data_IF_886403971939
#
_entry.id   IF_886403971939
#
_cell.length_a   1.000
_cell.length_b   1.000
_cell.length_c   1.000
_cell.angle_alpha   90.00
_cell.angle_beta   90.00
_cell.angle_gamma   90.00
#
_symmetry.space_group_name_H-M   'P 1'
#
loop_
_entity.id
_entity.type
_entity.pdbx_description
1 polymer ?
#
# COMPACT_ATOMS: atom_id res chain seq x y z
N UNK A 1 -21.97 -33.96 -11.84
CA UNK A 1 -23.48 -33.59 -12.03
C UNK A 1 -23.70 -32.56 -11.79
N UNK A 2 -24.49 -31.74 -12.57
CA UNK A 2 -24.83 -30.66 -12.50
C UNK A 2 -26.32 -30.08 -11.92
N UNK A 3 -26.20 -29.31 -10.79
CA UNK A 3 -27.55 -28.78 -10.20
C UNK A 3 -27.37 -27.24 -10.32
N UNK A 4 -28.44 -26.99 -11.37
CA UNK A 4 -29.15 -25.36 -11.24
C UNK A 4 -30.07 -25.14 -10.18
N UNK A 5 -29.91 -23.94 -9.71
CA UNK A 5 -31.04 -23.40 -9.20
C UNK A 5 -31.14 -21.68 -9.38
N UNK A 6 -32.31 -21.84 -10.65
CA UNK A 6 -32.58 -20.22 -10.07
C UNK A 6 -33.44 -20.03 -8.68
N UNK A 7 -32.93 -19.02 -8.90
CA UNK A 7 -33.67 -18.31 -7.52
C UNK A 7 -33.70 -16.49 -7.70
N UNK A 8 -34.74 -15.94 -8.40
CA UNK A 8 -35.07 -14.44 -8.62
C UNK A 8 -35.34 -13.75 -7.63
N UNK A 9 -34.51 -12.93 -7.04
CA UNK A 9 -34.57 -11.79 -6.08
C UNK A 9 -34.91 -10.66 -6.83
N UNK A 10 -35.98 -10.30 -7.03
CA UNK A 10 -36.28 -8.48 -7.57
C UNK A 10 -36.01 -7.57 -6.58
N UNK A 11 -34.70 -6.97 -6.72
CA UNK A 11 -33.88 -6.44 -6.25
C UNK A 11 -34.53 -4.69 -6.95
N UNK A 12 -35.14 -3.95 -5.84
CA UNK A 12 -35.61 -2.39 -6.34
C UNK A 12 -34.28 -1.46 -6.12
N UNK A 13 -33.12 -1.40 -7.35
CA UNK A 13 -32.14 -0.99 -7.30
C UNK A 13 -32.73 0.52 -7.03
N UNK A 14 -32.45 1.28 -5.54
CA UNK A 14 -31.69 2.67 -5.48
C UNK A 14 -30.63 2.70 -6.05
N UNK A 15 -30.28 2.95 -7.04
CA UNK A 15 -29.00 3.06 -7.52
C UNK A 15 -28.44 4.35 -6.73
N UNK A 16 -27.71 4.06 -5.82
CA UNK A 16 -26.48 4.59 -5.22
C UNK A 16 -25.38 4.52 -6.02
N UNK A 17 -25.53 5.75 -7.20
CA UNK A 17 -24.23 6.25 -8.29
C UNK A 17 -23.05 6.49 -7.43
N UNK A 18 -22.30 5.91 -6.67
CA UNK A 18 -21.21 6.75 -6.48
C UNK A 18 -20.50 7.90 -7.04
N UNK A 19 -21.43 8.85 -6.68
CA UNK A 19 -21.05 9.81 -7.38
C UNK A 19 -19.21 10.22 -6.59
N UNK A 20 -18.08 9.47 -7.03
CA UNK A 20 -17.00 9.69 -7.00
C UNK A 20 -16.73 11.29 -7.65
N UNK A 21 -16.85 12.19 -6.88
CA UNK A 21 -16.47 13.55 -7.27
C UNK A 21 -14.59 13.25 -7.91
N UNK A 22 -14.92 12.65 -8.96
CA UNK A 22 -13.17 13.30 -9.62
C UNK A 22 -13.06 14.74 -9.82
N UNK A 23 -12.31 15.29 -9.57
CA UNK A 23 -11.81 16.92 -9.75
C UNK A 23 -11.82 16.57 -11.45
N UNK A 24 -12.37 18.05 -12.40
CA UNK A 24 -12.11 18.16 -13.48
C UNK A 24 -11.16 18.16 -13.58
N UNK A 25 -9.98 18.45 -15.46
CA UNK A 25 -8.84 18.95 -15.53
C UNK A 25 -9.13 20.47 -15.37
N UNK A 26 -8.39 20.76 -15.19
CA UNK A 26 -8.34 22.93 -14.66
C UNK A 26 -8.78 22.93 -16.25
N UNK A 27 -9.68 24.04 -16.68
CA UNK A 27 -10.30 24.60 -17.40
C UNK A 27 -9.45 25.42 -18.32
N UNK A 28 -8.27 26.06 -17.76
CA UNK A 28 -7.93 27.26 -17.87
C UNK A 28 -6.51 26.98 -18.77
N UNK A 29 -6.05 25.18 -18.13
CA UNK A 29 -4.87 24.92 -18.67
C UNK A 29 -5.38 24.63 -20.13
N UNK A 30 -4.32 24.60 -21.42
CA UNK A 30 -4.60 24.08 -22.37
C UNK A 30 -3.46 23.61 -22.90
N UNK A 31 -3.13 22.30 -23.63
CA UNK A 31 -1.78 21.99 -24.12
C UNK A 31 -2.29 21.99 -25.11
N UNK A 32 -1.05 22.05 -26.15
CA UNK A 32 -1.15 21.90 -27.85
C UNK A 32 0.08 20.77 -28.11
N UNK A 33 1.07 21.25 -27.35
CA UNK A 33 1.94 19.80 -27.88
C UNK A 33 2.93 19.38 -26.97
N UNK A 34 3.75 18.49 -26.83
CA UNK A 34 4.72 17.86 -25.62
C UNK A 34 5.15 16.91 -26.84
N UNK A 35 6.88 17.65 -26.04
CA UNK A 35 7.78 16.80 -27.03
C UNK A 35 9.03 16.50 -26.18
N UNK A 36 9.76 15.69 -26.24
CA UNK A 36 11.00 14.87 -25.69
C UNK A 36 12.17 14.84 -26.64
N UNK A 37 13.40 15.25 -26.37
CA UNK A 37 14.90 15.55 -27.08
C UNK A 37 14.98 14.11 -27.36
N UNK A 38 14.50 12.93 -26.66
CA UNK A 38 15.28 11.27 -26.96
C UNK A 38 13.73 10.54 -27.00
N UNK A 39 13.68 9.95 -28.22
CA UNK A 39 12.60 8.81 -27.86
C UNK A 39 13.23 7.47 -27.00
N UNK A 40 14.47 7.26 -26.74
CA UNK A 40 14.82 6.08 -26.18
C UNK A 40 15.54 7.02 -25.22
N UNK A 41 15.94 5.75 -24.27
CA UNK A 41 17.05 5.86 -23.18
C UNK A 41 17.72 4.47 -22.50
N UNK A 42 19.10 4.42 -22.00
CA UNK A 42 19.20 3.44 -21.55
C UNK A 42 20.07 3.16 -20.31
N UNK A 43 19.73 2.82 -18.97
CA UNK A 43 19.96 2.96 -17.84
C UNK A 43 20.19 1.86 -17.15
N UNK A 44 21.39 2.17 -16.23
CA UNK A 44 21.94 1.14 -15.50
C UNK A 44 22.01 1.02 -14.30
N UNK A 45 21.55 0.66 -13.55
CA UNK A 45 21.75 0.84 -11.46
C UNK A 45 21.07 1.59 -11.16
N UNK A 46 21.18 2.23 -10.29
CA UNK A 46 20.56 4.06 -9.45
C UNK A 46 21.05 4.91 -10.30
N UNK A 47 21.16 4.86 -11.71
CA UNK A 47 21.31 6.20 -12.10
C UNK A 47 20.12 6.18 -12.81
N UNK A 48 19.98 7.65 -13.12
CA UNK A 48 18.87 8.26 -13.93
C UNK A 48 19.30 9.13 -15.27
N UNK A 49 18.85 8.93 -16.49
CA UNK A 49 18.90 9.62 -17.32
C UNK A 49 18.09 11.12 -18.01
N UNK A 50 18.46 11.99 -17.67
CA UNK A 50 17.78 13.30 -18.34
C UNK A 50 17.58 13.59 -19.71
N UNK A 51 16.27 13.30 -19.56
CA UNK A 51 15.49 13.33 -21.06
C UNK A 51 14.52 15.46 -20.64
N UNK A 52 15.35 15.77 -21.95
CA UNK A 52 14.63 17.23 -22.25
C UNK A 52 12.82 17.01 -22.59
N UNK A 53 11.91 17.65 -21.37
CA UNK A 53 10.61 17.73 -22.36
C UNK A 53 10.53 19.15 -22.00
N UNK A 54 9.98 19.39 -23.29
CA UNK A 54 9.20 20.65 -23.89
C UNK A 54 7.50 20.58 -23.80
N UNK A 55 7.09 21.61 -23.47
CA UNK A 55 5.30 21.64 -23.40
C UNK A 55 5.00 22.56 -23.77
N UNK A 56 4.50 23.14 -24.81
CA UNK A 56 3.54 23.95 -25.54
C UNK A 56 2.19 24.33 -25.04
N UNK A 57 1.61 25.35 -24.63
CA UNK A 57 0.37 25.43 -24.43
C UNK A 57 0.07 26.97 -23.83
N UNK A 58 -1.33 27.61 -23.44
CA UNK A 58 -1.59 28.48 -22.69
C UNK A 58 -2.23 28.22 -21.74
N UNK A 59 -2.34 29.10 -20.78
CA UNK A 59 -3.69 29.54 -20.01
C UNK A 59 -4.48 30.65 -20.57
N UNK A 60 -5.79 30.10 -19.67
CA UNK A 60 -6.56 31.50 -20.06
C UNK A 60 -6.28 32.46 -19.38
N UNK A 61 -5.58 32.31 -18.12
CA UNK A 61 -6.16 33.79 -16.69
C UNK A 61 -4.39 33.73 -17.20
N UNK A 62 -3.86 35.41 -16.53
CA UNK A 62 -2.74 35.67 -16.98
C UNK A 62 -1.84 35.71 -15.68
N UNK A 63 -2.40 35.72 -14.55
CA UNK A 63 -1.60 34.89 -13.46
C UNK A 63 -1.23 33.35 -13.09
N UNK A 64 -2.26 32.51 -13.56
CA UNK A 64 -1.83 31.47 -13.63
C UNK A 64 -0.63 30.68 -14.97
N UNK A 65 -0.29 31.97 -15.49
CA UNK A 65 0.24 31.63 -16.74
C UNK A 65 1.73 31.61 -16.29
N UNK A 66 2.47 32.15 -14.88
CA UNK A 66 3.65 31.95 -14.03
C UNK A 66 3.58 30.46 -13.43
N UNK A 67 2.26 29.54 -13.45
CA UNK A 67 3.09 28.15 -12.53
C UNK A 67 3.41 27.59 -13.44
N UNK A 68 4.27 26.82 -12.76
CA UNK A 68 5.00 25.37 -13.76
C UNK A 68 4.34 25.09 -13.99
N UNK A 69 4.89 23.53 -14.74
CA UNK A 69 3.88 22.57 -15.05
C UNK A 69 4.68 21.06 -14.42
N UNK A 70 3.55 19.92 -14.92
CA UNK A 70 4.75 18.73 -14.66
C UNK A 70 3.64 17.89 -15.84
N UNK A 71 4.75 16.45 -16.77
CA UNK A 71 4.50 15.96 -17.50
C UNK A 71 4.46 14.77 -16.77
N UNK A 72 3.18 14.05 -16.84
CA UNK A 72 2.93 12.59 -16.63
C UNK A 72 3.16 11.11 -17.64
N UNK A 73 4.14 10.54 -17.41
CA UNK A 73 4.08 8.95 -18.36
C UNK A 73 4.00 7.97 -17.68
N UNK A 74 2.98 7.64 -18.09
CA UNK A 74 2.35 5.90 -17.73
C UNK A 74 3.14 5.06 -18.54
N UNK A 75 3.36 4.05 -17.74
CA UNK A 75 4.15 2.79 -18.47
C UNK A 75 2.64 2.15 -19.38
N UNK A 76 3.41 1.87 -20.78
CA UNK A 76 2.30 1.41 -21.62
C UNK A 76 2.84 -0.04 -22.37
N UNK A 77 3.72 -0.02 -21.71
CA UNK A 77 4.49 -1.45 -22.14
C UNK A 77 5.57 -1.90 -21.67
N UNK A 78 6.16 -3.51 -21.56
CA UNK A 78 7.35 -3.60 -20.71
C UNK A 78 6.25 -3.72 -19.16
N UNK A 79 7.35 -4.59 -18.28
CA UNK A 79 7.19 -4.75 -16.57
C UNK A 79 8.12 -4.19 -16.01
N UNK A 80 7.85 -3.77 -14.74
CA UNK A 80 8.79 -2.75 -13.91
C UNK A 80 8.18 -2.27 -12.25
N UNK A 81 9.28 -1.63 -11.31
CA UNK A 81 8.58 -0.96 -10.60
C UNK A 81 7.32 0.54 -10.37
N UNK A 82 8.14 1.10 -11.57
CA UNK A 82 7.32 2.30 -11.67
C UNK A 82 6.29 1.75 -12.76
N UNK A 83 5.39 2.64 -12.57
CA UNK A 83 4.04 2.71 -13.70
C UNK A 83 3.87 3.53 -14.08
N UNK A 84 4.39 5.07 -13.17
CA UNK A 84 4.15 6.25 -13.72
C UNK A 84 5.60 7.04 -13.47
N UNK A 85 6.00 8.10 -14.31
CA UNK A 85 6.71 9.09 -14.45
C UNK A 85 6.73 10.95 -14.27
N UNK A 86 6.91 11.22 -13.56
CA UNK A 86 6.88 12.65 -13.28
C UNK A 86 8.27 13.13 -13.55
N UNK A 87 7.61 14.50 -15.04
CA UNK A 87 8.78 15.29 -14.51
C UNK A 87 9.27 15.76 -13.34
N UNK A 88 9.95 16.92 -13.73
CA UNK A 88 10.32 18.29 -12.18
C UNK A 88 9.06 19.47 -13.20
N UNK A 89 9.06 20.36 -12.31
CA UNK A 89 8.53 21.24 -12.20
C UNK A 89 9.14 22.13 -13.37
N UNK A 90 8.33 22.14 -14.62
CA UNK A 90 9.10 22.84 -15.78
C UNK A 90 8.59 24.47 -15.66
N UNK A 91 9.79 25.11 -15.96
CA UNK A 91 9.17 26.46 -15.20
C UNK A 91 8.89 26.97 -16.68
N UNK A 92 7.99 27.57 -16.71
CA UNK A 92 7.77 28.61 -18.30
C UNK A 92 8.88 29.66 -18.67
N UNK A 93 8.95 29.25 -19.78
CA UNK A 93 10.03 29.60 -20.92
C UNK A 93 8.77 31.25 -21.72
N UNK A 94 9.63 31.60 -22.11
CA UNK A 94 9.08 32.50 -23.50
C UNK A 94 7.64 31.82 -24.06
N UNK A 95 7.00 32.60 -24.28
CA UNK A 95 5.80 31.90 -26.20
C UNK A 95 4.79 30.99 -25.24
N UNK A 96 4.47 30.87 -24.64
CA UNK A 96 3.44 29.77 -23.56
C UNK A 96 4.26 28.42 -24.04
N UNK A 97 5.71 28.21 -23.82
CA UNK A 97 6.39 27.24 -23.71
C UNK A 97 7.16 26.82 -22.25
N UNK A 98 7.25 25.33 -21.68
CA UNK A 98 7.45 25.00 -20.15
C UNK A 98 8.66 24.05 -20.72
N UNK A 99 9.64 23.86 -20.25
CA UNK A 99 11.13 23.07 -20.41
C UNK A 99 11.74 22.86 -19.16
N UNK A 100 11.95 21.76 -19.04
CA UNK A 100 13.05 21.18 -18.41
C UNK A 100 13.27 19.22 -17.95
N UNK A 101 13.19 18.66 -16.88
CA UNK A 101 14.44 17.58 -16.70
C UNK A 101 13.49 16.69 -16.38
N UNK A 102 12.72 15.32 -17.24
CA UNK A 102 12.47 13.70 -16.70
C UNK A 102 13.79 13.32 -16.56
N UNK A 103 13.51 12.94 -15.12
CA UNK A 103 14.64 11.79 -15.20
C UNK A 103 14.27 10.57 -14.74
N UNK A 104 14.45 9.59 -16.04
CA UNK A 104 14.67 8.41 -16.70
C UNK A 104 15.23 7.81 -15.55
N UNK A 105 14.68 6.64 -14.13
CA UNK A 105 15.38 5.89 -14.18
C UNK A 105 15.33 4.48 -14.54
N UNK A 106 16.32 3.29 -14.16
CA UNK A 106 16.53 1.60 -14.65
C UNK A 106 15.72 1.19 -13.69
N UNK A 107 14.11 1.07 -14.71
CA UNK A 107 13.32 1.05 -13.15
C UNK A 107 12.38 -0.69 -14.12
N UNK A 108 13.35 -0.86 -15.31
CA UNK A 108 12.68 -2.16 -15.98
C UNK A 108 12.82 -1.62 -17.50
N UNK A 109 13.16 -2.57 -18.22
CA UNK A 109 12.44 -2.44 -19.84
C UNK A 109 11.26 -2.30 -20.21
N UNK A 110 10.87 -1.04 -21.15
CA UNK A 110 9.33 -1.37 -21.46
C UNK A 110 9.44 0.25 -22.03
N UNK A 111 7.96 0.69 -22.23
CA UNK A 111 7.21 2.14 -22.83
C UNK A 111 6.95 2.95 -21.84
N UNK A 112 7.22 4.06 -21.49
CA UNK A 112 6.36 4.80 -21.08
C UNK A 112 5.58 6.32 -22.06
N UNK A 113 4.48 6.53 -21.54
CA UNK A 113 3.52 7.51 -22.60
C UNK A 113 3.16 8.79 -22.10
N UNK A 114 3.50 9.69 -22.58
CA UNK A 114 3.14 11.02 -21.71
C UNK A 114 1.29 10.48 -22.25
N UNK A 115 0.44 11.20 -20.59
CA UNK A 115 -0.80 10.61 -20.41
C UNK A 115 -1.62 12.04 -20.39
N UNK A 116 -1.06 13.11 -19.64
CA UNK A 116 -1.15 14.16 -18.74
C UNK A 116 -0.27 15.28 -18.49
N UNK A 117 -0.80 16.40 -18.01
CA UNK A 117 0.17 17.38 -17.82
C UNK A 117 -0.79 17.79 -17.03
N UNK A 118 -0.11 18.57 -15.21
CA UNK A 118 -0.72 18.86 -14.39
C UNK A 118 0.22 20.42 -14.04
N UNK A 119 -0.69 21.51 -13.69
CA UNK A 119 -0.23 22.37 -13.54
C UNK A 119 0.27 22.83 -11.68
N UNK A 120 1.19 23.66 -11.39
CA UNK A 120 1.51 23.68 -10.33
C UNK A 120 3.22 23.37 -10.34
N UNK A 121 3.80 22.85 -8.62
CA UNK A 121 4.60 22.37 -7.86
C UNK A 121 4.63 21.14 -7.75
N UNK A 122 5.95 19.82 -8.27
CA UNK A 122 5.84 18.71 -7.91
C UNK A 122 5.07 19.03 -6.61
N UNK A 123 4.13 18.51 -6.00
CA UNK A 123 3.48 17.80 -4.78
C UNK A 123 2.83 16.54 -4.66
N UNK A 124 3.50 15.84 -3.82
CA UNK A 124 2.56 14.32 -3.62
C UNK A 124 1.97 14.53 -2.64
N UNK A 125 0.60 14.78 -2.63
CA UNK A 125 0.13 14.33 -1.34
C UNK A 125 -1.00 15.92 -0.68
N UNK A 126 -1.51 16.82 -1.59
CA UNK A 126 -1.83 18.60 -1.42
C UNK A 126 -2.32 18.42 -2.59
N UNK A 127 -4.22 18.29 -1.79
CA UNK A 127 -4.77 19.92 -1.74
C UNK A 127 -5.48 20.02 -3.91
N UNK A 128 -4.28 19.99 -4.42
CA UNK A 128 -5.06 20.37 -6.12
C UNK A 128 -5.48 18.73 -6.14
N UNK A 129 -6.80 18.69 -6.08
CA UNK A 129 -7.93 17.46 -6.62
C UNK A 129 -7.59 17.77 -8.18
N UNK A 130 -7.00 18.72 -8.94
CA UNK A 130 -7.07 18.55 -10.00
C UNK A 130 -6.57 17.57 -11.03
N UNK A 131 -7.32 16.92 -11.64
CA UNK A 131 -7.32 15.75 -12.62
C UNK A 131 -6.10 16.48 -13.69
N UNK A 132 -5.22 15.69 -14.15
CA UNK A 132 -4.15 15.63 -15.15
C UNK A 132 -4.86 16.32 -16.15
N UNK A 133 -4.09 17.53 -16.99
CA UNK A 133 -4.95 17.71 -17.99
C UNK A 133 -4.79 16.45 -19.38
N UNK A 134 -5.62 15.85 -20.06
CA UNK A 134 -5.08 14.79 -20.70
C UNK A 134 -4.43 15.29 -21.50
N UNK A 135 -3.62 14.60 -22.03
CA UNK A 135 -2.55 14.69 -23.15
C UNK A 135 -1.96 13.26 -24.45
N UNK A 136 -2.60 13.01 -25.37
CA UNK A 136 -1.59 11.60 -25.99
C UNK A 136 -0.80 11.85 -26.57
N UNK A 137 0.31 12.32 -26.14
CA UNK A 137 1.72 12.57 -26.08
C UNK A 137 2.65 11.46 -26.63
N UNK A 138 3.97 12.01 -26.73
CA UNK A 138 4.59 11.00 -27.40
C UNK A 138 5.76 10.16 -26.14
N UNK A 139 6.00 8.82 -26.63
CA UNK A 139 6.70 7.78 -25.68
C UNK A 139 7.74 7.60 -25.93
N UNK A 140 8.85 7.36 -24.69
CA UNK A 140 10.07 6.79 -24.41
C UNK A 140 10.20 5.31 -24.53
N UNK A 141 11.52 4.84 -24.88
CA UNK A 141 11.92 3.27 -24.79
C UNK A 141 13.06 3.54 -23.63
N UNK A 142 12.24 2.65 -22.79
CA UNK A 142 13.28 2.58 -21.59
C UNK A 142 14.23 1.00 -21.19
N UNK A 143 15.45 1.19 -21.33
CA UNK A 143 16.54 -0.06 -21.37
C UNK A 143 16.98 0.18 -19.92
N UNK A 144 16.71 -0.48 -19.12
CA UNK A 144 16.94 -0.81 -17.73
C UNK A 144 17.77 -1.90 -17.44
N UNK A 145 18.93 -2.10 -17.26
CA UNK A 145 19.84 -3.20 -16.26
C UNK A 145 20.53 -2.78 -15.31
N UNK A 146 20.99 -3.87 -14.48
CA UNK A 146 21.38 -4.07 -12.93
C UNK A 146 20.07 -3.45 -12.63
N UNK A 147 18.66 -3.81 -12.33
CA UNK A 147 17.65 -2.76 -11.48
C UNK A 147 17.68 -3.33 -10.07
N UNK A 148 17.60 -1.92 -9.54
CA UNK A 148 17.96 -2.42 -8.16
C UNK A 148 16.52 -3.08 -7.14
N UNK A 149 17.29 -3.89 -6.79
CA UNK A 149 16.01 -5.01 -6.00
C UNK A 149 16.22 -4.20 -4.17
N UNK A 150 15.33 -4.03 -3.82
CA UNK A 150 15.30 -3.82 -2.37
C UNK A 150 14.62 -4.94 -1.35
N UNK A 151 15.10 -5.31 -0.32
CA UNK A 151 14.75 -6.31 0.59
C UNK A 151 14.63 -5.98 2.03
N UNK A 152 14.23 -6.74 2.79
CA UNK A 152 13.51 -5.75 4.33
C UNK A 152 13.67 -7.05 5.30
N UNK A 153 14.12 -7.22 6.67
CA UNK A 153 13.69 -8.55 7.37
C UNK A 153 13.78 -7.40 8.91
N UNK A 154 12.39 -8.00 9.41
CA UNK A 154 11.63 -7.83 10.52
C UNK A 154 12.61 -7.95 11.91
N UNK A 155 12.75 -7.51 12.80
CA UNK A 155 13.38 -7.97 14.32
C UNK A 155 12.52 -7.43 15.20
N UNK A 156 11.81 -8.36 15.82
CA UNK A 156 11.27 -9.62 15.92
C UNK A 156 10.78 -9.74 14.72
N UNK A 157 10.94 -11.06 13.78
CA UNK A 157 9.96 -11.52 12.49
C UNK A 157 8.20 -10.94 12.52
N UNK A 158 7.77 -11.19 14.32
CA UNK A 158 6.48 -10.87 14.72
C UNK A 158 6.82 -9.64 15.57
N UNK A 159 6.69 -8.54 15.30
CA UNK A 159 6.41 -7.71 16.37
C UNK A 159 5.77 -7.49 17.56
N UNK A 160 5.83 -7.84 19.07
CA UNK A 160 4.79 -7.78 19.68
C UNK A 160 4.02 -6.55 19.94
N UNK A 161 2.97 -6.28 20.48
CA UNK A 161 1.97 -4.92 20.82
C UNK A 161 3.04 -4.23 21.85
N UNK A 162 3.38 -3.07 21.94
CA UNK A 162 4.03 -1.96 22.74
C UNK A 162 5.01 -2.48 22.62
N UNK A 163 6.31 -3.23 22.04
CA UNK A 163 7.17 -3.70 22.52
C UNK A 163 7.85 -2.62 20.99
N UNK A 164 9.66 -2.27 20.86
CA UNK A 164 10.23 -1.43 19.83
C UNK A 164 10.43 -2.87 18.71
N UNK A 165 11.23 -2.58 17.62
CA UNK A 165 11.51 -3.20 16.51
C UNK A 165 12.74 -2.90 15.69
N UNK A 166 13.18 -3.16 14.79
CA UNK A 166 13.73 -2.63 13.73
C UNK A 166 13.90 -3.76 12.09
N UNK A 167 14.43 -2.49 11.53
CA UNK A 167 14.22 -3.36 10.11
C UNK A 167 15.44 -3.50 9.40
N UNK A 168 15.81 -4.65 9.08
CA UNK A 168 17.20 -4.56 8.35
C UNK A 168 16.71 -4.02 6.43
N UNK A 169 16.78 -3.20 6.37
CA UNK A 169 16.96 -3.36 4.39
C UNK A 169 17.87 -3.60 4.22
N UNK A 170 18.23 -4.40 2.68
CA UNK A 170 18.90 -4.35 1.38
C UNK A 170 18.96 -3.94 0.44
N UNK A 171 19.64 -3.07 -0.59
CA UNK A 171 19.69 -2.49 -1.57
C UNK A 171 20.65 -2.96 -2.64
N UNK A 172 20.08 -4.51 -3.47
CA UNK A 172 21.26 -4.67 -3.87
C UNK A 172 20.61 -4.99 -5.70
N UNK A 173 22.09 -5.31 -6.42
CA UNK A 173 21.45 -5.45 -7.77
C UNK A 173 20.74 -6.81 -8.17
N UNK A 174 19.57 -6.41 -8.80
CA UNK A 174 18.83 -8.07 -8.92
C UNK A 174 19.71 -8.72 -10.04
N UNK A 175 20.50 -8.42 -10.31
CA UNK A 175 21.18 -9.61 -11.69
C UNK A 175 22.33 -9.92 -11.09
N UNK A 176 23.48 -9.15 -10.50
CA UNK A 176 24.41 -10.05 -9.70
C UNK A 176 24.21 -10.03 -8.64
N UNK A 177 23.06 -9.90 -7.27
CA UNK A 177 22.77 -9.89 -5.88
C UNK A 177 24.23 -8.84 -5.24
N UNK A 178 24.58 -8.48 -5.74
CA UNK A 178 25.78 -7.52 -5.18
C UNK A 178 25.28 -6.15 -4.78
N UNK A 179 25.67 -5.59 -3.73
CA UNK A 179 25.35 -4.17 -3.44
C UNK A 179 25.74 -3.29 -4.53
N UNK A 180 25.24 -1.97 -4.73
CA UNK A 180 25.68 -1.48 -5.82
C UNK A 180 26.72 -0.48 -5.39
N UNK A 181 27.53 -0.30 -3.82
CA UNK A 181 27.82 0.06 -3.26
C UNK A 181 28.00 0.18 -1.64
N UNK A 182 28.98 1.05 -1.34
CA UNK A 182 28.67 1.44 -0.29
C UNK A 182 28.47 3.11 0.13
N UNK A 183 27.62 2.90 1.38
CA UNK A 183 27.05 4.32 1.54
C UNK A 183 26.09 5.11 0.67
N UNK A 184 25.55 4.01 -0.14
CA UNK A 184 24.16 4.58 -0.97
C UNK A 184 23.23 5.58 0.28
N UNK A 185 23.20 7.01 -0.28
CA UNK A 185 21.63 7.07 0.49
C UNK A 185 20.54 6.87 0.09
N UNK A 186 19.30 6.48 1.42
CA UNK A 186 18.29 6.39 1.27
C UNK A 186 17.55 7.15 2.42
N UNK A 187 16.21 7.08 2.23
CA UNK A 187 14.95 7.25 2.78
C UNK A 187 14.66 5.98 3.52
N UNK A 188 14.37 6.45 4.94
CA UNK A 188 13.90 5.49 5.50
C UNK A 188 12.72 5.85 6.73
N UNK A 189 11.69 6.05 6.02
CA UNK A 189 10.08 6.27 6.24
C UNK A 189 9.49 5.56 7.11
N UNK A 190 8.47 6.38 7.29
CA UNK A 190 7.01 5.43 8.00
C UNK A 190 5.65 6.44 7.42
N UNK A 191 4.94 6.07 7.17
CA UNK A 191 3.35 6.16 7.10
C UNK A 191 3.29 7.33 5.72
N UNK A 192 3.10 8.41 6.05
CA UNK A 192 3.23 9.55 4.90
C UNK A 192 4.38 9.73 4.26
N UNK A 193 5.48 9.37 5.08
CA UNK A 193 6.95 9.52 4.24
C UNK A 193 6.96 8.60 3.18
N UNK A 194 5.83 7.36 3.71
CA UNK A 194 6.24 6.48 2.33
C UNK A 194 5.24 6.64 0.80
N UNK A 195 4.02 7.64 1.34
CA UNK A 195 3.75 7.96 -0.25
C UNK A 195 3.87 9.31 -0.64
N UNK A 196 4.52 10.24 0.21
CA UNK A 196 4.33 11.70 -0.30
C UNK A 196 5.80 12.44 0.15
N UNK A 197 6.67 11.11 -0.10
CA UNK A 197 8.02 12.13 -0.28
C UNK A 197 8.58 12.74 -1.14
N UNK A 198 9.46 13.90 -0.47
CA UNK A 198 9.27 15.02 -0.96
C UNK A 198 10.68 15.49 -1.60
N UNK A 199 11.90 15.06 -2.42
CA UNK A 199 13.56 15.61 -2.54
C UNK A 199 14.17 15.06 -1.47
N UNK A 200 15.45 15.92 -1.65
CA UNK A 200 16.78 15.02 -1.27
C UNK A 200 16.88 15.16 0.19
N UNK A 201 15.57 14.45 1.00
CA UNK A 201 15.90 14.23 2.44
C UNK A 201 16.62 12.69 2.34
N UNK A 202 17.45 12.37 2.07
CA UNK A 202 18.42 11.31 2.34
C UNK A 202 19.49 11.06 3.71
N UNK A 203 18.94 10.71 4.85
CA UNK A 203 19.63 11.03 6.04
C UNK A 203 20.40 9.76 6.43
N UNK A 204 19.93 8.60 5.74
CA UNK A 204 20.50 7.21 5.70
C UNK A 204 21.83 7.00 4.63
N UNK A 205 22.71 5.99 5.42
CA UNK A 205 23.85 5.30 4.58
C UNK A 205 23.45 4.18 4.50
N UNK A 206 23.56 3.38 3.86
CA UNK A 206 23.81 2.11 3.53
C UNK A 206 25.45 1.88 4.47
N UNK A 207 25.84 0.23 4.64
CA UNK A 207 27.39 -0.16 4.53
C UNK A 207 27.86 -0.85 3.79
N UNK A 208 28.71 -0.99 3.48
CA UNK A 208 29.39 -1.85 2.16
C UNK A 208 28.45 -3.12 2.17
N UNK A 209 27.74 -3.58 2.32
CA UNK A 209 27.09 -4.76 2.25
C UNK A 209 25.73 -4.06 1.77
N UNK A 210 25.74 -3.08 1.34
CA UNK A 210 24.60 -2.04 0.84
C UNK A 210 23.39 -2.59 1.96
N UNK A 211 23.60 -2.85 3.57
CA UNK A 211 22.36 -3.18 4.33
C UNK A 211 22.07 -1.56 5.17
N UNK A 212 20.94 -0.99 5.68
CA UNK A 212 20.72 -0.39 6.45
C UNK A 212 19.94 -0.79 7.93
N UNK A 213 19.84 -0.93 8.78
CA UNK A 213 19.35 -1.13 10.06
C UNK A 213 18.53 0.29 10.97
N UNK A 214 17.07 0.43 10.90
CA UNK A 214 16.81 2.09 11.71
C UNK A 214 15.99 0.57 12.59
N UNK A 215 16.15 1.30 13.82
CA UNK A 215 15.18 1.13 14.81
C UNK A 215 13.80 1.45 14.92
N UNK A 216 12.61 0.85 14.84
CA UNK A 216 11.00 1.83 14.96
C UNK A 216 10.51 1.62 16.54
N UNK A 217 9.78 2.87 17.28
CA UNK A 217 9.13 2.89 18.29
C UNK A 217 8.12 1.89 18.67
N UNK A 218 7.02 1.35 19.49
CA UNK A 218 6.27 0.43 19.12
C UNK A 218 4.95 0.99 18.35
N UNK A 219 4.37 2.49 18.46
CA UNK A 219 3.62 2.83 17.91
C UNK A 219 3.68 2.83 16.48
N UNK A 220 5.13 3.00 15.59
CA UNK A 220 5.39 2.84 14.50
C UNK A 220 5.02 1.25 13.37
N UNK A 221 4.76 0.31 14.54
CA UNK A 221 4.37 -0.99 13.85
C UNK A 221 3.19 -0.98 12.85
N UNK A 222 2.11 -0.18 13.11
CA UNK A 222 0.43 -0.72 12.76
C UNK A 222 0.51 0.80 11.57
N UNK A 223 1.89 1.23 10.98
CA UNK A 223 1.81 1.89 9.76
C UNK A 223 3.00 0.94 8.77
N UNK A 224 2.84 1.85 7.39
CA UNK A 224 3.99 1.52 6.33
C UNK A 224 4.95 2.26 6.42
N UNK A 225 6.02 1.10 6.37
CA UNK A 225 7.37 1.22 6.98
C UNK A 225 8.15 1.33 5.54
N UNK A 226 8.90 2.02 4.98
CA UNK A 226 9.62 2.24 3.99
C UNK A 226 10.95 2.21 3.91
N UNK A 227 11.54 1.83 2.50
CA UNK A 227 12.66 2.23 2.32
C UNK A 227 12.80 2.89 0.78
N UNK A 228 13.09 4.48 0.45
CA UNK A 228 13.07 4.56 -0.89
C UNK A 228 14.01 5.03 -1.52
N UNK A 229 14.64 4.66 -2.62
CA UNK A 229 15.82 5.00 -3.11
C UNK A 229 15.79 6.43 -4.02
N UNK A 230 16.92 7.19 -4.03
CA UNK A 230 16.84 8.40 -4.41
C UNK A 230 16.60 8.67 -5.83
N UNK A 231 15.56 9.64 -6.31
CA UNK A 231 15.20 10.31 -7.21
C UNK A 231 14.51 11.64 -7.60
N UNK A 232 14.68 12.24 -8.08
CA UNK A 232 13.91 13.95 -8.49
C UNK A 232 12.62 13.50 -9.71
N UNK A 233 11.57 14.48 -9.37
CA UNK A 233 10.94 15.05 -7.90
C UNK A 233 10.74 13.92 -6.78
N UNK A 234 10.24 12.99 -7.29
CA UNK A 234 9.88 11.02 -6.75
C UNK A 234 11.31 10.66 -6.44
N UNK A 235 10.69 9.46 -5.40
CA UNK A 235 11.68 8.33 -5.30
C UNK A 235 11.85 7.19 -7.01
N UNK A 236 13.08 6.95 -7.25
CA UNK A 236 12.99 6.27 -8.35
C UNK A 236 12.41 5.08 -8.18
N UNK A 237 11.96 4.38 -6.89
CA UNK A 237 12.06 3.11 -6.40
C UNK A 237 11.65 2.78 -5.09
N UNK A 238 10.85 2.31 -4.62
CA UNK A 238 11.02 1.55 -2.75
C UNK A 238 10.22 0.23 -2.55
N UNK A 239 10.61 0.28 -1.17
CA UNK A 239 9.52 -1.03 -0.86
C UNK A 239 8.95 -0.51 0.27
N UNK A 240 7.46 -0.91 0.65
CA UNK A 240 7.00 -0.38 1.87
C UNK A 240 6.50 -1.96 2.39
N UNK A 241 6.17 -1.86 3.42
CA UNK A 241 5.96 -3.11 4.27
C UNK A 241 5.13 -2.89 6.04
N UNK A 242 4.03 -3.38 5.93
CA UNK A 242 3.87 -3.90 7.39
C UNK A 242 4.69 -4.65 7.99
N UNK A 243 4.87 -4.11 9.32
CA UNK A 243 5.16 -5.63 10.22
C UNK A 243 4.19 -6.25 10.69
N UNK A 244 4.78 -7.53 11.09
CA UNK A 244 3.90 -8.83 11.00
C UNK A 244 3.73 -8.47 12.38
N UNK A 245 2.46 -8.78 13.27
CA UNK A 245 1.78 -8.69 14.64
C UNK A 245 1.10 -10.03 15.10
N UNK A 246 1.26 -10.43 16.29
CA UNK A 246 0.71 -11.21 16.93
C UNK A 246 -0.87 -11.35 17.02
N UNK A 247 -0.99 -12.70 16.86
CA UNK A 247 -3.06 -12.72 16.69
C UNK A 247 -3.49 -13.14 18.12
N UNK A 248 -3.32 -12.19 19.42
CA UNK A 248 -3.95 -12.25 20.64
C UNK A 248 -5.14 -12.13 20.63
N UNK A 249 -5.84 -12.94 20.73
CA UNK A 249 -7.11 -13.13 20.87
C UNK A 249 -7.87 -13.99 22.54
N UNK A 250 -8.85 -13.20 23.20
CA UNK A 250 -9.01 -13.18 24.24
C UNK A 250 -10.91 -13.57 23.93
N UNK A 251 -11.30 -14.30 24.77
CA UNK A 251 -12.99 -14.52 24.77
C UNK A 251 -13.18 -15.37 25.97
N UNK A 252 -14.45 -14.93 26.50
CA UNK A 252 -15.31 -15.25 27.49
C UNK A 252 -16.52 -15.33 27.13
N UNK A 253 -17.38 -16.36 27.75
CA UNK A 253 -19.22 -16.85 27.55
C UNK A 253 -19.51 -16.05 28.37
N UNK A 254 -20.71 -15.04 28.04
CA UNK A 254 -21.75 -14.69 29.08
C UNK A 254 -22.25 -15.68 30.44
N UNK A 255 -22.22 -16.75 30.35
CA UNK A 255 -22.78 -17.74 31.20
C UNK A 255 -21.74 -19.45 30.71
N UNK A 256 -21.44 -19.58 31.93
CA UNK A 256 -20.53 -21.18 32.25
C UNK A 256 -21.61 -22.59 32.01
N UNK A 257 -22.95 -22.37 31.88
CA UNK A 257 -23.81 -23.12 31.92
C UNK A 257 -25.35 -22.57 31.39
N UNK A 258 -25.73 -22.89 30.69
CA UNK A 258 -27.16 -23.08 29.97
C UNK A 258 -27.71 -24.36 29.49
N UNK A 259 -29.30 -24.18 29.19
CA UNK A 259 -29.58 -25.23 28.81
C UNK A 259 -29.62 -25.81 27.51
N UNK A 260 -29.09 -27.19 26.51
CA UNK A 260 -29.14 -27.35 25.58
C UNK A 260 -30.32 -26.34 24.58
N UNK A 261 -29.31 -26.00 23.40
CA UNK A 261 -29.76 -25.34 22.25
C UNK A 261 -30.00 -24.04 22.68
N UNK A 262 -29.66 -23.06 23.81
CA UNK A 262 -29.91 -21.93 24.09
C UNK A 262 -28.57 -21.10 24.13
N UNK A 263 -28.87 -19.91 22.98
CA UNK A 263 -27.36 -19.16 22.63
C UNK A 263 -27.35 -18.43 24.00
N UNK A 264 -25.93 -18.70 23.73
CA UNK A 264 -24.86 -18.17 24.73
C UNK A 264 -23.69 -17.05 24.52
N UNK A 265 -23.77 -15.39 24.21
CA UNK A 265 -22.93 -14.74 23.79
C UNK A 265 -21.56 -15.03 24.11
N UNK A 266 -20.73 -15.00 23.20
CA UNK A 266 -19.14 -15.04 23.87
C UNK A 266 -18.47 -13.85 23.29
N UNK A 267 -18.25 -13.04 24.56
CA UNK A 267 -17.68 -11.57 24.16
C UNK A 267 -16.07 -11.73 24.07
N UNK A 268 -15.34 -11.33 23.19
CA UNK A 268 -13.52 -11.30 22.86
C UNK A 268 -13.28 -10.14 22.24
N UNK A 269 -11.72 -9.75 22.85
CA UNK A 269 -11.05 -9.19 22.05
C UNK A 269 -10.16 -9.25 20.86
N UNK A 270 -10.04 -9.13 19.95
CA UNK A 270 -8.09 -9.35 19.48
C UNK A 270 -7.50 -8.05 19.70
N UNK A 271 -6.34 -8.52 20.20
CA UNK A 271 -5.64 -6.92 20.36
C UNK A 271 -4.77 -6.43 19.04
N UNK A 272 -4.69 -5.05 19.09
CA UNK A 272 -4.38 -4.33 18.00
C UNK A 272 -5.55 -3.38 17.01
N UNK A 273 -6.80 -4.46 17.54
CA UNK A 273 -7.93 -4.13 16.77
C UNK A 273 -7.96 -3.68 15.27
N UNK A 274 -7.71 -5.52 15.04
CA UNK A 274 -7.72 -5.51 13.32
C UNK A 274 -8.95 -5.29 12.61
N UNK A 275 -9.01 -4.23 11.45
CA UNK A 275 -10.07 -3.50 10.64
C UNK A 275 -10.21 -4.27 9.84
N UNK A 276 -12.04 -4.65 9.74
CA UNK A 276 -12.40 -5.84 8.60
C UNK A 276 -11.93 -7.57 8.70
N UNK A 277 -11.37 -7.57 9.69
CA UNK A 277 -10.82 -8.66 9.80
C UNK A 277 -12.01 -9.63 10.58
N UNK A 278 -12.19 -11.22 10.85
CA UNK A 278 -13.19 -12.33 11.50
C UNK A 278 -12.55 -12.96 12.54
N UNK A 279 -13.62 -13.26 13.00
CA UNK A 279 -13.25 -14.36 13.94
C UNK A 279 -13.90 -15.48 13.96
N UNK A 280 -14.17 -16.84 14.52
CA UNK A 280 -14.89 -17.81 14.20
C UNK A 280 -15.25 -19.01 15.81
N UNK A 281 -15.78 -19.17 16.33
CA UNK A 281 -16.67 -19.87 17.00
C UNK A 281 -15.75 -21.53 17.03
N UNK A 282 -15.22 -21.80 17.64
CA UNK A 282 -14.76 -23.34 17.42
C UNK A 282 -14.95 -24.32 18.44
N UNK A 283 -15.64 -25.63 18.57
CA UNK A 283 -15.86 -26.38 19.44
C UNK A 283 -15.21 -27.71 19.11
N UNK A 284 -14.76 -27.90 20.36
CA UNK A 284 -14.21 -29.42 19.84
C UNK A 284 -14.91 -30.44 19.90
N UNK A 285 -14.61 -31.41 18.88
CA UNK A 285 -15.28 -33.15 18.49
C UNK A 285 -14.42 -34.45 18.54
N UNK A 286 -14.63 -35.16 19.57
CA UNK A 286 -13.67 -36.16 20.30
C UNK A 286 -12.41 -35.60 21.06
N UNK A 287 -11.56 -36.02 21.03
CA UNK A 287 -10.36 -35.77 21.62
C UNK A 287 -9.81 -34.58 20.78
N UNK A 288 -9.75 -34.23 19.34
CA UNK A 288 -8.75 -33.26 19.02
C UNK A 288 -9.13 -32.69 18.16
N UNK A 289 -10.53 -32.57 17.47
CA UNK A 289 -11.04 -31.65 15.96
C UNK A 289 -11.34 -30.82 16.57
N UNK A 290 -11.02 -29.68 16.30
CA UNK A 290 -11.75 -28.34 16.28
C UNK A 290 -12.43 -28.21 15.30
N UNK A 291 -13.67 -28.04 15.48
CA UNK A 291 -14.52 -27.53 14.20
C UNK A 291 -15.33 -26.19 14.16
N UNK A 292 -15.80 -25.48 13.53
CA UNK A 292 -16.15 -23.98 13.56
C UNK A 292 -17.65 -24.22 13.63
N UNK A 293 -18.22 -23.59 14.55
CA UNK A 293 -19.85 -23.84 14.80
C UNK A 293 -20.71 -22.56 14.70
N UNK A 294 -19.88 -21.41 14.80
CA UNK A 294 -21.02 -20.24 14.36
C UNK A 294 -20.55 -20.15 13.14
N UNK A 295 -21.58 -18.66 12.70
CA UNK A 295 -21.17 -17.65 11.62
C UNK A 295 -19.93 -17.19 11.89
N UNK A 296 -19.22 -16.38 11.16
CA UNK A 296 -17.92 -15.58 11.25
C UNK A 296 -18.50 -13.95 12.10
N UNK A 297 -17.87 -13.99 12.94
CA UNK A 297 -17.89 -12.40 13.81
C UNK A 297 -16.68 -11.62 13.07
N UNK A 298 -17.45 -10.24 13.12
CA UNK A 298 -16.94 -9.49 12.77
C UNK A 298 -16.12 -8.39 13.92
N UNK A 299 -14.76 -8.25 14.13
CA UNK A 299 -14.03 -7.62 14.46
C UNK A 299 -14.22 -6.05 14.72
N UNK A 300 -14.54 -5.15 15.75
CA UNK A 300 -14.84 -4.04 15.33
C UNK A 300 -13.35 -2.84 15.31
N UNK A 301 -13.44 -1.90 14.35
CA UNK A 301 -12.01 -1.77 14.00
C UNK A 301 -11.26 -0.81 15.21
N UNK A 302 -12.57 -0.15 15.91
CA UNK A 302 -11.36 1.08 16.54
C UNK A 302 -11.50 0.23 18.51
N UNK A 303 -11.93 -1.55 18.76
CA UNK A 303 -11.81 -1.87 19.88
C UNK A 303 -11.72 -3.26 19.75
N UNK A 304 -10.86 -4.04 18.73
CA UNK A 304 -10.69 -5.16 18.45
C UNK A 304 -11.90 -5.90 19.23
N UNK A 305 -13.35 -5.29 19.79
CA UNK A 305 -14.04 -6.18 20.60
C UNK A 305 -15.09 -7.23 19.07
N UNK A 306 -15.41 -8.43 19.25
CA UNK A 306 -16.26 -9.25 18.99
C UNK A 306 -17.21 -9.48 20.05
N UNK A 307 -18.62 -9.86 19.16
CA UNK A 307 -19.44 -11.15 19.66
C UNK A 307 -19.95 -12.45 18.89
N UNK A 308 -19.53 -13.39 19.40
CA UNK A 308 -20.31 -14.65 18.75
C UNK A 308 -21.28 -15.07 19.44
N UNK A 309 -21.89 -16.05 19.02
CA UNK A 309 -22.84 -16.89 19.68
C UNK A 309 -22.48 -18.40 19.62
N UNK A 310 -22.29 -18.96 21.20
CA UNK A 310 -22.30 -20.42 21.14
C UNK A 310 -23.81 -20.76 21.52
N UNK A 311 -23.60 -22.51 21.06
CA UNK A 311 -25.04 -23.32 21.39
C UNK A 311 -24.62 -24.79 22.02
N UNK A 312 -24.40 -24.77 23.34
CA UNK A 312 -24.68 -26.19 23.80
C UNK A 312 -25.17 -27.15 23.19
N UNK A 313 -24.55 -28.11 22.38
CA UNK A 313 -25.36 -28.89 21.43
C UNK A 313 -26.18 -30.45 22.24
N UNK A 314 -25.48 -30.38 23.33
CA UNK A 314 -25.84 -31.66 24.39
C UNK A 314 -25.39 -31.81 25.80
N UNK A 315 -25.91 -32.58 26.58
CA UNK A 315 -25.63 -32.30 27.87
C UNK A 315 -24.26 -32.34 28.79
N UNK A 316 -23.63 -31.98 29.58
CA UNK A 316 -22.46 -31.93 29.53
C UNK A 316 -21.34 -30.79 29.31
N UNK A 317 -20.37 -30.74 29.71
CA UNK A 317 -19.43 -29.59 29.96
C UNK A 317 -18.45 -30.08 28.41
N UNK A 318 -19.16 -28.86 27.54
CA UNK A 318 -18.65 -28.23 26.07
C UNK A 318 -17.06 -27.64 25.87
N UNK A 319 -16.42 -28.11 25.39
CA UNK A 319 -15.15 -27.23 25.21
C UNK A 319 -15.46 -26.56 23.90
N UNK A 320 -15.22 -24.87 23.88
CA UNK A 320 -15.11 -24.09 22.98
C UNK A 320 -13.49 -22.96 22.82
N UNK A 321 -13.46 -22.73 21.92
CA UNK A 321 -11.93 -21.49 21.44
C UNK A 321 -12.88 -20.54 20.62
N UNK A 322 -12.55 -19.43 20.18
CA UNK A 322 -12.21 -18.50 19.29
C UNK A 322 -11.18 -18.83 18.54
N UNK A 323 -10.68 -19.27 17.29
CA UNK A 323 -10.30 -19.26 16.18
C UNK A 323 -10.23 -17.65 15.61
N UNK A 324 -8.67 -16.94 15.24
CA UNK A 324 -8.36 -15.83 14.84
C UNK A 324 -7.81 -16.41 13.22
N UNK A 325 -7.67 -16.08 12.08
CA UNK A 325 -7.24 -16.78 11.48
C UNK A 325 -6.17 -15.66 10.55
N UNK A 326 -5.18 -16.09 9.91
CA UNK A 326 -4.16 -14.93 9.31
C UNK A 326 -4.96 -13.83 8.52
N UNK A 327 -4.67 -12.63 9.29
CA UNK A 327 -5.35 -11.60 8.41
C UNK A 327 -4.85 -10.14 7.71
N UNK A 328 -4.50 -10.09 6.92
CA UNK A 328 -3.45 -9.06 6.76
C UNK A 328 -1.70 -9.15 7.48
N UNK A 329 -1.48 -7.77 7.99
CA UNK A 329 -0.27 -8.18 8.79
C UNK A 329 -0.39 -9.19 10.16
N UNK A 330 -1.52 -9.37 10.97
CA UNK A 330 -1.85 -10.31 12.02
C UNK A 330 -1.80 -11.59 11.76
N UNK A 331 -0.70 -12.34 12.09
CA UNK A 331 -0.74 -13.40 12.71
C UNK A 331 -1.82 -14.53 12.76
N UNK A 332 -2.38 -15.91 12.55
CA UNK A 332 -3.08 -16.33 13.11
C UNK A 332 -3.39 -16.53 14.73
N UNK A 333 -4.37 -17.33 15.02
CA UNK A 333 -4.50 -16.96 16.99
C UNK A 333 -5.41 -17.88 17.62
N UNK A 334 -5.44 -18.39 18.57
CA UNK A 334 -6.51 -18.85 19.07
C UNK A 334 -6.98 -18.59 20.40
N UNK A 335 -7.93 -18.26 21.24
CA UNK A 335 -8.38 -17.87 22.56
C UNK A 335 -7.72 -18.89 23.65
N UNK A 336 -7.77 -18.92 24.71
CA UNK A 336 -7.77 -20.07 25.80
C UNK A 336 -9.25 -20.49 25.53
N UNK A 337 -9.05 -21.84 25.69
CA UNK A 337 -10.29 -22.77 26.08
C UNK A 337 -11.07 -22.64 27.08
N UNK A 338 -12.51 -22.20 26.39
CA UNK A 338 -13.34 -22.14 27.72
C UNK A 338 -14.32 -23.30 27.57
N UNK A 339 -14.84 -23.45 28.50
CA UNK A 339 -16.75 -24.19 28.40
C UNK A 339 -17.36 -23.69 29.13
N UNK A 340 -18.65 -24.76 28.71
CA UNK A 340 -19.93 -23.86 28.50
C UNK A 340 -20.92 -25.31 28.92
N UNK A 341 -21.44 -25.91 30.02
CA UNK A 341 -22.36 -26.57 30.55
C UNK A 341 -23.36 -26.85 29.98
N UNK A 342 -23.97 -27.80 28.86
CA UNK A 342 -25.41 -27.61 28.88
C UNK A 342 -26.08 -28.73 29.67
N UNK A 343 -27.23 -27.58 30.52
CA UNK A 343 -28.35 -28.72 31.39
C UNK A 343 -29.56 -29.01 30.39
#
# INVERSE_FOLDING_TARGET
MKFRMLAAMVVLGLGAVPITAHASPDPNLKIDAVAMNQPAVAVSGLNTAAVTVTVTGKFTDAEDSKTPVLVILERTGGSGSESTLLSTSLPRLANGTWSGPLYVPSTANGTFKVTGVIHGPFFPGSGDMTEPTPFKGPSIAVTGTHVPRISASVIPKVVPFGKPYSIKWAVTDSQTGRPYGSRLRVVLGNDNTCAEYMGPGYSNLTDVTGTVTKSYTASMADYVNCLLLPGNPSSNGGLGLVPARPGVVSATPSKTSAKVGTIVPVNGVVAGAPSSCKVYLQRLYGATQWKTVSPMGSIRSSSGRFTLNAQPAYKGLIPYRVYFPLCYNYQAGVSKVFYIRGI
#
